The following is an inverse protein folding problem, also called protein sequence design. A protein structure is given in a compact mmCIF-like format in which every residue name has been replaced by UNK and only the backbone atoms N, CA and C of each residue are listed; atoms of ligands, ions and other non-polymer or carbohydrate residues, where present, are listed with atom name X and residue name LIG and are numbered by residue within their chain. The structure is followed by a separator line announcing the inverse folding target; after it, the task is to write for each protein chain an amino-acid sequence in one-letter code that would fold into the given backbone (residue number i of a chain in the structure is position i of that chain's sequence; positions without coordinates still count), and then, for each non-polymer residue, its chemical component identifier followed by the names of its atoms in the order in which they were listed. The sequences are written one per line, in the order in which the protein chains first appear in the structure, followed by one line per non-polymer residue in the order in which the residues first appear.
data_IF_473110398514
#
_entry.id   IF_473110398514
#
_cell.length_a   1.000
_cell.length_b   1.000
_cell.length_c   1.000
_cell.angle_alpha   90.00
_cell.angle_beta   90.00
_cell.angle_gamma   90.00
#
_symmetry.space_group_name_H-M   'P 1'
#
loop_
_entity.id
_entity.type
_entity.pdbx_description
1 polymer ?
#
# COMPACT_ATOMS: atom_id res chain seq x y z
N UNK A 1 13.49 16.15 11.46
CA UNK A 1 12.75 17.26 11.61
C UNK A 1 12.75 18.18 10.00
N UNK A 2 12.09 18.59 9.42
CA UNK A 2 12.37 19.35 7.91
C UNK A 2 11.95 20.80 8.61
N UNK A 3 12.51 21.27 7.61
CA UNK A 3 12.83 22.72 7.37
C UNK A 3 11.38 22.82 6.41
N UNK A 4 11.02 24.23 6.84
CA UNK A 4 9.57 24.48 5.57
C UNK A 4 9.74 24.75 4.41
N UNK A 5 11.17 25.31 3.58
CA UNK A 5 10.96 24.59 2.04
C UNK A 5 11.25 23.45 1.56
N UNK A 6 12.07 22.57 2.52
CA UNK A 6 11.45 20.80 2.68
C UNK A 6 10.37 20.54 2.35
N UNK A 7 9.65 20.71 3.02
CA UNK A 7 7.73 20.77 3.31
C UNK A 7 6.95 21.07 1.97
N UNK A 8 7.73 22.33 1.62
CA UNK A 8 7.35 23.03 0.15
C UNK A 8 7.25 22.13 -0.54
N UNK A 9 8.71 21.42 -0.79
CA UNK A 9 9.37 20.77 -1.91
C UNK A 9 8.71 19.78 -1.94
N UNK A 10 8.65 18.58 -1.04
CA UNK A 10 7.87 17.39 -0.61
C UNK A 10 6.48 17.87 -0.96
N UNK A 11 5.26 19.06 -0.72
CA UNK A 11 4.31 18.96 -1.41
C UNK A 11 3.82 18.85 -2.63
N UNK A 12 5.10 19.91 -3.02
CA UNK A 12 4.74 20.29 -4.62
C UNK A 12 5.35 18.76 -5.25
N UNK A 13 5.85 17.61 -4.86
CA UNK A 13 6.13 16.41 -5.58
C UNK A 13 4.64 15.89 -5.30
N UNK A 14 4.08 16.00 -4.27
CA UNK A 14 3.10 15.01 -3.99
C UNK A 14 2.39 15.19 -5.23
N UNK A 15 1.90 16.63 -5.14
CA UNK A 15 0.46 17.42 -6.09
C UNK A 15 1.20 16.82 -7.53
N UNK A 16 2.29 17.29 -7.79
CA UNK A 16 3.00 17.19 -8.97
C UNK A 16 2.73 15.78 -9.99
N UNK A 17 3.05 14.65 -8.88
CA UNK A 17 2.55 13.44 -8.95
C UNK A 17 1.00 12.78 -9.34
N UNK A 18 0.44 13.63 -8.29
CA UNK A 18 -0.89 13.41 -8.36
C UNK A 18 -1.73 14.22 -9.74
N UNK A 19 -1.16 14.79 -10.50
CA UNK A 19 -1.21 15.37 -11.75
C UNK A 19 -0.94 14.44 -12.45
N UNK A 20 0.03 14.43 -12.79
CA UNK A 20 0.70 13.72 -13.85
C UNK A 20 1.37 12.29 -14.00
N UNK A 21 0.68 11.49 -12.94
CA UNK A 21 1.45 10.02 -12.86
C UNK A 21 2.75 9.87 -12.78
N UNK A 22 3.74 10.83 -12.67
CA UNK A 22 5.44 10.95 -12.91
C UNK A 22 5.86 11.82 -12.16
N UNK A 23 7.07 11.57 -11.23
CA UNK A 23 7.64 12.50 -10.29
C UNK A 23 8.63 13.62 -11.21
N UNK A 24 8.38 14.96 -10.27
CA UNK A 24 9.07 16.40 -11.04
C UNK A 24 10.75 15.37 -11.47
N UNK A 25 11.36 16.55 -12.65
CA UNK A 25 12.32 16.46 -12.28
C UNK A 25 13.09 17.55 -11.53
N UNK A 26 14.57 16.91 -11.29
CA UNK A 26 15.36 18.49 -10.67
C UNK A 26 15.41 19.68 -11.22
N UNK A 27 15.31 19.92 -12.34
CA UNK A 27 15.11 21.01 -13.29
C UNK A 27 13.84 21.29 -13.28
N UNK A 28 12.50 20.78 -12.95
CA UNK A 28 10.97 21.10 -12.43
C UNK A 28 11.06 21.61 -10.82
N UNK A 29 11.90 21.11 -10.19
CA UNK A 29 12.02 21.19 -8.49
C UNK A 29 12.76 22.99 -8.94
N UNK A 30 13.96 22.67 -9.62
CA UNK A 30 14.73 24.35 -9.50
C UNK A 30 13.80 25.18 -10.03
N UNK A 31 13.24 25.40 -11.40
CA UNK A 31 12.39 26.70 -11.64
C UNK A 31 10.89 26.42 -11.07
N UNK A 32 10.34 25.42 -10.58
CA UNK A 32 8.98 25.97 -9.52
C UNK A 32 9.33 26.51 -7.96
N UNK A 33 10.86 26.42 -7.75
CA UNK A 33 11.35 27.20 -6.15
C UNK A 33 12.01 28.26 -6.53
N UNK A 34 12.51 28.21 -7.96
CA UNK A 34 13.61 29.32 -8.30
C UNK A 34 14.96 29.19 -7.38
N UNK A 35 15.01 27.88 -7.41
CA UNK A 35 16.13 27.90 -6.76
C UNK A 35 17.71 28.46 -7.71
N UNK A 36 19.06 28.58 -6.95
CA UNK A 36 19.95 28.98 -7.56
C UNK A 36 20.50 27.85 -8.59
N UNK A 37 20.56 26.55 -8.29
CA UNK A 37 20.61 25.48 -8.89
C UNK A 37 20.51 24.54 -8.72
N UNK A 38 20.74 23.21 -10.05
CA UNK A 38 19.98 22.09 -9.86
C UNK A 38 20.85 20.98 -8.60
N UNK A 39 21.94 21.41 -8.57
CA UNK A 39 22.17 21.26 -7.19
C UNK A 39 22.14 21.17 -5.64
N UNK A 40 20.97 22.62 -5.72
CA UNK A 40 20.41 22.80 -4.39
C UNK A 40 19.04 21.81 -4.77
N UNK A 41 18.28 21.93 -5.85
CA UNK A 41 17.13 20.84 -5.50
C UNK A 41 18.04 19.62 -5.48
N UNK A 42 19.05 19.27 -5.81
CA UNK A 42 19.78 17.66 -5.34
C UNK A 42 19.45 17.73 -3.99
N UNK A 43 19.98 18.73 -3.30
CA UNK A 43 20.04 18.72 -1.80
C UNK A 43 18.97 18.63 -1.05
N UNK A 44 17.97 19.63 -1.28
CA UNK A 44 16.52 19.35 -0.83
C UNK A 44 16.07 17.73 -1.11
N UNK A 45 15.61 17.77 -2.13
CA UNK A 45 16.15 15.99 -2.16
C UNK A 45 16.48 14.52 -1.50
N UNK A 46 17.85 14.60 -1.48
CA UNK A 46 18.51 13.97 -0.67
C UNK A 46 18.05 14.48 1.06
N UNK A 47 17.78 15.18 1.59
CA UNK A 47 17.71 15.36 2.89
C UNK A 47 16.17 14.84 2.97
N UNK A 48 15.34 15.06 2.35
CA UNK A 48 13.73 14.62 2.35
C UNK A 48 14.24 12.47 2.27
N UNK A 49 15.03 12.11 1.93
CA UNK A 49 15.38 10.37 1.60
C UNK A 49 16.47 10.45 3.18
N UNK A 50 17.39 11.13 3.61
CA UNK A 50 17.83 10.58 4.76
C UNK A 50 16.55 10.75 5.36
N UNK A 51 15.42 11.40 5.37
CA UNK A 51 14.42 12.25 7.09
C UNK A 51 13.33 10.56 6.42
N UNK A 52 13.43 9.91 5.84
CA UNK A 52 12.31 8.80 5.20
C UNK A 52 11.21 9.41 4.38
N UNK A 53 11.27 10.44 3.69
CA UNK A 53 10.15 11.19 3.25
C UNK A 53 9.53 10.93 1.83
N UNK A 54 10.95 10.43 1.24
CA UNK A 54 11.16 9.78 -0.23
C UNK A 54 12.10 8.78 0.01
N UNK A 55 11.40 7.90 -0.93
CA UNK A 55 12.42 6.74 -1.67
C UNK A 55 12.86 6.57 -2.99
N UNK A 56 13.90 6.95 -3.58
CA UNK A 56 14.75 7.13 -4.77
C UNK A 56 15.18 5.49 -5.28
N UNK A 57 14.36 4.08 -6.05
CA UNK A 57 15.19 3.75 -6.46
C UNK A 57 16.53 3.67 -7.48
N UNK A 58 17.44 3.05 -7.02
CA UNK A 58 18.76 3.88 -7.14
C UNK A 58 19.32 3.95 -8.73
N UNK A 59 18.66 3.91 -9.22
CA UNK A 59 18.80 3.64 -11.34
C UNK A 59 17.71 4.59 -12.47
N UNK A 60 16.97 5.44 -11.63
CA UNK A 60 16.03 6.04 -12.86
C UNK A 60 16.21 7.57 -12.22
N UNK A 61 16.56 8.47 -13.26
CA UNK A 61 16.22 9.96 -13.11
C UNK A 61 14.87 10.39 -12.88
N UNK A 62 13.88 9.40 -12.73
CA UNK A 62 12.72 9.83 -13.01
C UNK A 62 11.87 9.53 -11.81
N UNK A 63 12.77 8.18 -10.88
CA UNK A 63 12.02 7.75 -9.84
C UNK A 63 11.92 8.54 -8.65
N UNK A 64 11.38 9.36 -8.12
CA UNK A 64 11.10 9.71 -7.16
C UNK A 64 9.27 9.09 -6.37
N UNK A 65 9.48 8.18 -6.75
CA UNK A 65 7.91 7.49 -6.22
C UNK A 65 8.25 7.87 -4.65
N UNK A 66 6.63 9.13 -4.26
CA UNK A 66 6.75 8.79 -2.90
C UNK A 66 5.93 7.37 -2.80
N UNK A 67 6.82 7.37 -1.39
CA UNK A 67 6.42 6.07 -0.61
C UNK A 67 4.76 6.43 -0.34
N UNK A 68 3.69 6.35 -0.83
CA UNK A 68 2.59 6.29 0.00
C UNK A 68 3.25 4.81 0.50
N UNK A 69 3.18 4.96 1.71
CA UNK A 69 3.43 3.84 3.08
C UNK A 69 2.65 3.53 2.38
N UNK A 70 2.13 2.66 1.57
CA UNK A 70 1.12 1.31 1.71
C UNK A 70 0.68 1.11 3.13
N UNK A 71 -0.74 1.50 3.36
CA UNK A 71 -1.12 1.58 4.40
C UNK A 71 -1.41 0.37 4.54
N UNK A 72 -0.56 -0.37 5.17
CA UNK A 72 -0.65 -2.00 5.27
C UNK A 72 -1.43 -2.05 6.56
N UNK A 73 -2.52 -3.18 6.25
CA UNK A 73 -3.38 -3.42 7.30
C UNK A 73 -2.99 -5.06 7.55
N UNK A 74 -2.91 -5.34 9.05
CA UNK A 74 -2.94 -6.48 9.48
C UNK A 74 -4.18 -7.41 9.75
N UNK A 75 -4.65 -8.60 8.88
CA UNK A 75 -5.75 -9.28 9.07
C UNK A 75 -5.51 -10.05 8.84
N UNK A 76 -6.10 -10.49 10.65
CA UNK A 76 -6.37 -12.06 11.00
C UNK A 76 -6.67 -12.93 10.47
N UNK A 77 -6.11 -14.18 10.62
CA UNK A 77 -6.99 -15.42 9.66
C UNK A 77 -7.64 -16.13 10.98
N UNK A 78 -9.04 -16.02 10.83
CA UNK A 78 -10.08 -16.89 12.20
C UNK A 78 -10.14 -18.62 11.47
N UNK A 79 -9.28 -18.95 10.70
CA UNK A 79 -9.68 -20.41 10.77
C UNK A 79 -9.46 -20.78 9.21
N UNK A 80 -10.09 -22.18 9.19
CA UNK A 80 -10.27 -22.71 7.67
C UNK A 80 -11.51 -22.94 7.24
N UNK A 81 -11.96 -22.93 5.96
CA UNK A 81 -12.81 -23.21 5.51
C UNK A 81 -12.75 -24.66 4.91
N UNK A 82 -13.75 -25.18 5.05
CA UNK A 82 -13.77 -26.44 4.26
C UNK A 82 -15.07 -26.93 3.82
N UNK A 83 -15.48 -27.20 2.79
CA UNK A 83 -16.98 -27.01 2.06
C UNK A 83 -18.13 -27.75 2.94
N UNK A 84 -19.40 -27.04 2.84
CA UNK A 84 -20.42 -27.80 4.03
C UNK A 84 -19.88 -28.61 5.33
N UNK A 85 -19.67 -27.66 6.05
CA UNK A 85 -19.30 -27.77 7.14
C UNK A 85 -19.13 -26.26 7.92
N UNK A 86 -20.11 -25.95 9.15
CA UNK A 86 -19.65 -24.75 9.69
C UNK A 86 -18.13 -24.50 10.80
N UNK A 87 -17.45 -23.43 10.54
CA UNK A 87 -15.89 -22.79 10.72
C UNK A 87 -15.75 -23.68 12.12
N UNK A 88 -14.94 -24.80 11.92
CA UNK A 88 -14.12 -25.34 13.02
C UNK A 88 -12.88 -24.59 13.43
N UNK A 89 -13.59 -23.40 14.54
CA UNK A 89 -12.51 -22.19 15.05
C UNK A 89 -11.43 -23.34 15.56
N UNK A 90 -10.28 -23.23 15.01
CA UNK A 90 -9.24 -23.93 15.50
C UNK A 90 -8.39 -22.14 15.63
N UNK A 91 -8.65 -21.73 16.72
CA UNK A 91 -8.03 -20.36 17.12
C UNK A 91 -6.63 -20.79 17.50
N UNK A 92 -6.42 -20.39 15.93
CA UNK A 92 -4.17 -20.35 15.93
C UNK A 92 -4.01 -19.27 16.34
N UNK A 93 -3.64 -18.85 17.80
CA UNK A 93 -3.88 -17.47 18.29
C UNK A 93 -2.26 -16.63 17.00
N UNK A 94 -2.90 -15.31 16.88
CA UNK A 94 -1.96 -14.60 16.40
C UNK A 94 -1.27 -14.91 14.84
N UNK A 95 -1.53 -15.68 13.97
CA UNK A 95 -1.67 -15.40 12.65
C UNK A 95 -2.52 -14.65 11.93
N UNK A 96 -1.86 -13.60 11.37
CA UNK A 96 -1.85 -12.72 10.42
C UNK A 96 -1.26 -12.77 9.47
N UNK A 97 -1.87 -11.81 8.18
CA UNK A 97 -1.08 -11.60 7.00
C UNK A 97 -1.34 -9.66 6.79
N UNK A 98 -0.32 -9.81 6.35
CA UNK A 98 0.12 -7.67 6.05
C UNK A 98 -0.38 -7.82 4.50
N UNK A 99 -1.47 -7.47 4.10
CA UNK A 99 -1.89 -6.88 2.92
C UNK A 99 -2.07 -4.79 2.99
N UNK A 100 -1.44 -4.59 1.37
CA UNK A 100 -1.84 -3.55 1.22
C UNK A 100 -3.47 -3.31 1.13
N UNK A 101 -3.70 -1.76 1.52
CA UNK A 101 -5.15 -1.45 2.01
C UNK A 101 -5.40 -0.92 0.02
N UNK A 102 -4.98 -0.53 -0.39
CA UNK A 102 -4.72 -0.49 -2.25
C UNK A 102 -5.07 -1.93 -3.02
N UNK A 103 -5.06 -2.78 -1.81
CA UNK A 103 -5.85 -4.49 -2.23
C UNK A 103 -6.93 -4.66 -1.66
N UNK A 104 -7.28 -4.58 -0.60
CA UNK A 104 -8.34 -4.32 0.17
C UNK A 104 -9.53 -3.27 -0.31
N UNK A 105 -10.23 -3.89 -0.97
CA UNK A 105 -11.17 -2.29 -1.59
C UNK A 105 -12.01 -1.81 -0.56
N UNK A 106 -13.32 -1.67 -0.85
CA UNK A 106 -13.47 -0.77 0.39
C UNK A 106 -13.19 -0.64 2.00
N UNK A 107 -13.27 0.20 2.77
CA UNK A 107 -13.07 0.68 4.33
C UNK A 107 -14.38 -0.56 4.89
N UNK A 108 -13.54 -1.04 5.55
CA UNK A 108 -14.31 -1.98 6.59
C UNK A 108 -13.83 -3.19 7.29
N UNK A 109 -14.49 -3.57 8.67
CA UNK A 109 -13.20 -5.22 9.39
C UNK A 109 -13.11 -6.06 8.12
N UNK A 110 -12.09 -7.14 7.90
CA UNK A 110 -11.61 -8.16 7.35
C UNK A 110 -11.20 -8.57 8.16
N UNK A 111 -11.24 -10.13 7.43
CA UNK A 111 -10.84 -11.41 8.46
C UNK A 111 -9.98 -11.97 7.04
N UNK A 112 -9.22 -13.22 7.35
CA UNK A 112 -8.74 -14.58 6.37
C UNK A 112 -9.35 -15.28 6.62
N UNK A 113 -9.73 -16.28 5.81
CA UNK A 113 -9.68 -18.11 6.47
C UNK A 113 -8.76 -18.48 5.24
N UNK A 114 -7.88 -19.82 5.49
CA UNK A 114 -7.07 -20.56 5.10
C UNK A 114 -8.32 -21.82 4.24
N UNK A 115 -8.19 -22.28 3.02
CA UNK A 115 -8.96 -23.08 2.42
C UNK A 115 -8.23 -24.27 2.63
N UNK A 116 -9.22 -24.87 3.10
CA UNK A 116 -8.72 -26.31 3.15
C UNK A 116 -9.71 -27.30 2.03
N UNK A 117 -9.17 -28.32 1.51
CA UNK A 117 -9.42 -28.92 0.25
C UNK A 117 -9.75 -28.48 -1.31
N UNK A 118 -10.13 -28.80 -1.84
CA UNK A 118 -10.44 -28.95 -3.08
C UNK A 118 -11.52 -28.20 -4.03
N UNK A 119 -12.60 -27.65 -3.03
CA UNK A 119 -14.73 -28.02 -3.55
C UNK A 119 -14.45 -26.24 -4.14
N UNK A 120 -13.28 -25.72 -3.96
CA UNK A 120 -14.17 -24.36 -5.01
C UNK A 120 -12.90 -24.16 -6.19
N UNK A 121 -11.92 -25.47 -6.67
CA UNK A 121 -10.84 -25.23 -7.78
C UNK A 121 -11.47 -25.18 -9.18
N UNK A 122 -12.35 -25.23 -9.54
CA UNK A 122 -13.20 -24.54 -10.43
C UNK A 122 -13.44 -23.10 -10.70
N UNK A 123 -13.65 -22.57 -9.33
CA UNK A 123 -13.31 -20.93 -9.02
C UNK A 123 -12.13 -20.42 -9.24
N UNK A 124 -11.02 -21.40 -9.24
CA UNK A 124 -9.78 -21.07 -9.60
C UNK A 124 -8.73 -20.98 -7.90
N UNK A 125 -9.79 -21.69 -7.38
CA UNK A 125 -9.19 -21.26 -5.75
C UNK A 125 -9.09 -22.91 -5.28
N UNK A 126 -7.86 -22.76 -4.54
CA UNK A 126 -7.08 -24.35 -4.74
C UNK A 126 -6.90 -24.53 -2.82
N UNK A 127 -6.42 -25.52 -2.19
CA UNK A 127 -6.28 -25.93 -1.27
C UNK A 127 -4.91 -25.10 -0.94
N UNK A 128 -4.85 -24.09 -0.08
CA UNK A 128 -3.79 -23.71 1.03
C UNK A 128 -4.03 -22.36 0.88
N UNK A 129 -5.10 -21.86 -0.39
CA UNK A 129 -4.94 -20.28 -0.52
C UNK A 129 -5.75 -19.61 0.78
N UNK A 130 -5.12 -18.35 0.81
CA UNK A 130 -5.70 -17.07 1.78
C UNK A 130 -7.21 -16.49 1.29
N UNK A 131 -8.47 -16.54 1.60
CA UNK A 131 -9.45 -15.75 1.32
C UNK A 131 -9.49 -14.85 2.29
N UNK A 132 -9.38 -13.10 1.81
CA UNK A 132 -9.26 -12.36 2.62
C UNK A 132 -11.72 -12.05 2.63
N UNK A 133 -11.71 -11.76 4.04
CA UNK A 133 -13.44 -11.57 3.33
C UNK A 133 -13.63 -10.46 4.52
N UNK A 134 -14.67 -9.78 4.05
CA UNK A 134 -15.20 -8.17 4.44
C UNK A 134 -16.40 -8.73 5.39
N UNK A 135 -16.03 -8.59 6.82
CA UNK A 135 -17.79 -8.29 7.87
C UNK A 135 -18.48 -7.58 7.48
N UNK A 136 -19.50 -7.92 7.15
CA UNK A 136 -20.77 -7.35 6.95
C UNK A 136 -21.47 -8.16 7.83
N UNK A 137 -22.30 -7.28 8.59
CA UNK A 137 -24.06 -7.92 9.38
C UNK A 137 -24.81 -8.50 8.65
N UNK A 138 -25.28 -8.17 7.12
CA UNK A 138 -25.62 -8.74 6.16
C UNK A 138 -25.32 -8.76 5.04
N UNK A 139 -25.69 -9.84 4.23
CA UNK A 139 -25.44 -10.53 3.20
C UNK A 139 -26.51 -10.26 2.58
N UNK A 140 -26.34 -9.78 1.47
CA UNK A 140 -27.40 -9.45 0.52
C UNK A 140 -27.03 -10.78 -0.62
N UNK A 141 -28.56 -11.12 -0.93
CA UNK A 141 -28.27 -12.39 -1.92
C UNK A 141 -27.32 -12.03 -2.87
N UNK A 142 -26.69 -13.03 -3.44
CA UNK A 142 -26.02 -13.59 -4.70
C UNK A 142 -24.55 -12.64 -4.84
N UNK A 143 -23.75 -12.67 -3.22
CA UNK A 143 -22.40 -12.27 -3.23
C UNK A 143 -21.69 -13.38 -2.61
#
# INVERSE_FOLDING_TARGET
MITKKQTQVLDFIKVYMAKRSYAPSLDEIKKKFKLASVSTAHYYISKLQDAGFLNKEHNQPRAVSTVKAKQTVEIPILGAIAAGQPIEAIEVPDETITITRDEIGKQGKHYALRVQGSSMIDEGIFDGDIVVIRKQEVAENGQ
#
